data_IF_291243991350
#
_entry.id   IF_291243991350
#
_cell.length_a   1.000
_cell.length_b   1.000
_cell.length_c   1.000
_cell.angle_alpha   90.00
_cell.angle_beta   90.00
_cell.angle_gamma   90.00
#
_symmetry.space_group_name_H-M   'P 1'
#
loop_
_entity.id
_entity.type
_entity.pdbx_description
1 polymer ?
#
# COMPACT_ATOMS: atom_id res chain seq x y z
N UNK A 1 8.19 5.99 -27.25
CA UNK A 1 8.54 4.97 -28.14
C UNK A 1 7.03 4.91 -28.83
N UNK A 2 7.39 4.15 -30.24
CA UNK A 2 6.40 3.65 -30.92
C UNK A 2 5.79 2.46 -30.66
N UNK A 3 4.47 2.18 -29.89
CA UNK A 3 3.52 1.60 -29.16
C UNK A 3 3.08 0.18 -30.01
N UNK A 4 4.32 -0.53 -30.88
CA UNK A 4 3.92 -1.62 -32.03
C UNK A 4 3.65 -2.96 -30.78
N UNK A 5 2.05 -3.08 -31.02
CA UNK A 5 2.15 -4.45 -29.41
C UNK A 5 2.44 -5.51 -29.57
N UNK A 6 3.98 -5.78 -29.18
CA UNK A 6 4.69 -6.85 -29.13
C UNK A 6 4.51 -6.76 -27.32
N UNK A 7 3.65 -8.47 -27.04
CA UNK A 7 3.46 -9.26 -26.00
C UNK A 7 4.89 -8.90 -24.86
N UNK A 8 5.72 -8.47 -25.12
CA UNK A 8 7.20 -8.40 -24.98
C UNK A 8 6.83 -7.17 -24.11
N UNK A 9 6.49 -5.91 -24.62
CA UNK A 9 5.94 -4.38 -24.29
C UNK A 9 5.54 -4.52 -22.83
N UNK A 10 4.49 -5.31 -23.29
CA UNK A 10 3.68 -5.37 -22.16
C UNK A 10 4.00 -6.21 -20.76
N UNK A 11 4.85 -7.21 -21.26
CA UNK A 11 5.34 -7.66 -20.02
C UNK A 11 6.53 -6.99 -19.54
N UNK A 12 6.97 -6.24 -20.07
CA UNK A 12 7.95 -5.15 -19.68
C UNK A 12 7.18 -3.99 -18.44
N UNK A 13 6.45 -3.52 -19.00
CA UNK A 13 5.07 -2.77 -18.54
C UNK A 13 5.31 -3.20 -17.13
N UNK A 14 4.68 -4.47 -17.07
CA UNK A 14 4.06 -5.42 -15.74
C UNK A 14 5.55 -5.52 -14.71
N UNK A 15 6.41 -5.74 -15.60
CA UNK A 15 7.68 -5.92 -14.55
C UNK A 15 8.37 -4.84 -13.74
N UNK A 16 8.26 -3.85 -14.90
CA UNK A 16 8.49 -2.29 -13.91
C UNK A 16 7.62 -1.83 -12.83
N UNK A 17 6.31 -2.23 -13.49
CA UNK A 17 5.25 -1.75 -12.39
C UNK A 17 5.21 -2.32 -10.96
N UNK A 18 5.75 -3.42 -11.11
CA UNK A 18 5.72 -4.96 -10.16
C UNK A 18 6.67 -4.04 -9.41
N UNK A 19 7.95 -3.74 -10.29
CA UNK A 19 9.29 -3.38 -9.21
C UNK A 19 8.74 -1.84 -8.32
N UNK A 20 8.16 -1.01 -9.45
CA UNK A 20 8.00 0.07 -8.73
C UNK A 20 6.92 0.63 -7.65
N UNK A 21 6.01 -0.80 -7.38
CA UNK A 21 5.20 -0.75 -6.20
C UNK A 21 5.09 -1.82 -5.09
N UNK A 22 6.19 -2.39 -5.53
CA UNK A 22 6.83 -3.49 -4.80
C UNK A 22 6.45 -3.57 -3.30
N UNK A 23 7.03 -2.28 -2.80
CA UNK A 23 7.41 -2.19 -1.17
C UNK A 23 5.69 -0.94 -0.84
N UNK A 24 5.81 0.00 -1.35
CA UNK A 24 5.21 1.03 -0.55
C UNK A 24 4.48 1.52 -1.82
N UNK A 25 3.86 2.19 -1.78
CA UNK A 25 2.20 2.91 -2.43
C UNK A 25 2.98 4.36 -1.95
N UNK A 26 3.35 5.61 -2.57
CA UNK A 26 3.32 7.02 -1.72
C UNK A 26 3.84 7.86 -3.41
N UNK A 27 3.61 8.85 -3.05
CA UNK A 27 3.93 10.22 -3.87
C UNK A 27 5.12 9.94 -5.15
N UNK A 28 6.46 9.04 -4.89
CA UNK A 28 6.87 9.20 -5.78
C UNK A 28 7.19 7.71 -6.45
N UNK A 29 6.42 7.03 -6.15
CA UNK A 29 5.77 5.53 -7.16
C UNK A 29 4.85 6.32 -8.08
N UNK A 30 3.73 6.86 -7.59
CA UNK A 30 2.48 7.64 -8.33
C UNK A 30 3.14 8.33 -9.25
N UNK A 31 4.28 9.39 -8.70
CA UNK A 31 4.70 9.95 -9.66
C UNK A 31 5.55 9.59 -11.03
N UNK A 32 6.81 8.12 -10.96
CA UNK A 32 6.76 7.23 -11.77
C UNK A 32 5.72 7.06 -12.41
N UNK A 33 4.59 6.23 -12.41
CA UNK A 33 3.47 6.38 -13.10
C UNK A 33 2.99 7.18 -14.01
N UNK A 34 2.70 8.27 -13.63
CA UNK A 34 2.26 9.24 -14.13
C UNK A 34 3.88 9.87 -14.91
N UNK A 35 4.99 9.74 -15.14
CA UNK A 35 5.69 10.05 -16.08
C UNK A 35 5.88 8.98 -17.13
N UNK A 36 5.65 7.82 -16.64
CA UNK A 36 5.89 6.68 -17.57
C UNK A 36 4.56 6.72 -18.51
N UNK A 37 3.33 7.06 -18.05
CA UNK A 37 2.01 7.25 -18.58
C UNK A 37 1.85 8.39 -19.46
N UNK A 38 2.62 9.29 -19.21
CA UNK A 38 3.45 10.95 -19.99
C UNK A 38 3.80 10.28 -21.45
N UNK A 39 5.44 9.58 -21.31
CA UNK A 39 6.04 9.23 -22.31
C UNK A 39 5.53 7.68 -23.46
N UNK A 40 4.70 7.26 -22.76
CA UNK A 40 4.17 6.29 -23.46
C UNK A 40 2.96 7.35 -24.30
N UNK A 41 2.38 8.08 -23.99
CA UNK A 41 1.64 8.75 -24.85
C UNK A 41 1.89 9.94 -25.43
N UNK A 42 3.14 10.44 -25.41
CA UNK A 42 3.65 11.72 -26.23
C UNK A 42 2.92 13.04 -25.34
N UNK A 43 2.25 12.87 -23.97
CA UNK A 43 1.76 14.33 -23.44
C UNK A 43 2.21 14.48 -22.76
N UNK A 44 2.65 15.86 -22.48
CA UNK A 44 3.22 16.47 -22.04
C UNK A 44 2.82 17.04 -20.51
N UNK A 45 1.49 16.75 -19.81
CA UNK A 45 0.56 17.01 -18.43
C UNK A 45 0.06 15.86 -18.29
N UNK A 46 -0.36 15.69 -16.99
CA UNK A 46 -1.03 14.58 -16.19
C UNK A 46 -1.23 14.94 -15.14
N UNK A 47 -2.76 14.53 -14.43
CA UNK A 47 -2.79 14.31 -13.05
C UNK A 47 -2.70 12.40 -12.64
N UNK A 48 -2.64 12.16 -11.46
CA UNK A 48 -3.04 11.16 -10.97
C UNK A 48 -3.39 11.55 -9.49
N UNK A 49 -4.49 11.17 -9.43
CA UNK A 49 -5.43 10.65 -8.00
C UNK A 49 -5.92 9.25 -7.94
N UNK A 50 -5.12 8.83 -6.67
CA UNK A 50 -5.40 7.65 -5.47
C UNK A 50 -6.23 8.33 -4.85
N UNK A 51 -7.13 7.37 -4.30
CA UNK A 51 -8.30 7.21 -3.12
C UNK A 51 -7.46 6.81 -1.96
N UNK A 52 -8.11 7.47 -1.16
CA UNK A 52 -7.77 7.29 0.47
C UNK A 52 -8.11 5.58 0.16
N UNK A 53 -7.03 4.47 1.04
CA UNK A 53 -7.48 3.43 1.68
C UNK A 53 -7.10 3.17 2.76
N UNK A 54 -8.20 3.16 3.56
CA UNK A 54 -8.17 3.06 5.29
C UNK A 54 -7.51 4.36 5.80
N UNK A 55 -6.89 4.16 6.21
CA UNK A 55 -6.37 5.15 7.40
C UNK A 55 -5.20 6.21 6.81
N UNK A 56 -4.68 5.55 5.34
CA UNK A 56 -3.76 6.11 4.54
C UNK A 56 -4.55 7.86 3.44
N UNK A 57 -3.66 8.43 3.79
CA UNK A 57 -4.36 9.67 3.04
C UNK A 57 -4.41 9.94 1.58
N UNK A 58 -5.25 10.32 0.47
CA UNK A 58 -5.48 10.08 -0.88
C UNK A 58 -4.13 10.92 -1.46
N UNK A 59 -3.62 10.07 -1.99
CA UNK A 59 -2.08 10.21 -2.75
C UNK A 59 -2.79 11.38 -3.81
N UNK A 60 -1.94 12.09 -4.29
CA UNK A 60 -2.16 12.76 -5.53
C UNK A 60 -0.75 13.37 -6.55
N UNK A 61 -0.75 13.24 -7.51
CA UNK A 61 0.73 14.13 -8.24
C UNK A 61 0.25 14.11 -9.72
N UNK A 62 0.79 15.57 -9.76
CA UNK A 62 0.82 16.18 -11.16
C UNK A 62 2.18 16.91 -12.33
N UNK A 63 1.88 16.49 -12.94
CA UNK A 63 2.71 17.23 -13.88
C UNK A 63 2.33 18.38 -15.39
N UNK A 64 1.91 19.65 -14.84
CA UNK A 64 1.35 20.75 -15.11
C UNK A 64 2.05 21.61 -16.28
N UNK A 65 1.09 22.06 -16.96
CA UNK A 65 1.64 23.10 -17.79
C UNK A 65 1.50 24.36 -16.81
N UNK A 66 2.36 25.96 -16.95
CA UNK A 66 1.75 26.88 -15.71
C UNK A 66 0.43 27.27 -16.50
N UNK A 67 -0.25 27.81 -15.58
CA UNK A 67 -1.43 28.56 -15.19
C UNK A 67 -2.71 28.22 -15.71
N UNK A 68 -3.75 28.16 -14.46
CA UNK A 68 -4.98 28.43 -14.30
C UNK A 68 -6.29 28.34 -15.13
N UNK A 69 -6.07 28.18 -16.22
CA UNK A 69 -7.35 28.01 -17.14
C UNK A 69 -7.74 26.27 -17.17
N UNK A 70 -7.25 25.76 -16.52
CA UNK A 70 -7.72 24.25 -17.00
C UNK A 70 -8.48 24.28 -15.76
N UNK A 71 -8.17 24.25 -14.62
CA UNK A 71 -8.10 24.02 -13.28
C UNK A 71 -9.51 23.72 -12.59
N UNK A 72 -10.07 24.34 -13.35
CA UNK A 72 -11.65 25.04 -12.91
C UNK A 72 -12.97 24.42 -13.21
N UNK A 73 -12.95 23.87 -15.06
CA UNK A 73 -13.88 22.77 -15.56
C UNK A 73 -14.05 21.59 -15.55
N UNK A 74 -12.95 20.55 -15.29
CA UNK A 74 -12.95 19.14 -15.71
C UNK A 74 -12.73 18.61 -14.66
N UNK A 75 -13.10 17.99 -13.45
CA UNK A 75 -12.95 17.32 -12.36
C UNK A 75 -14.54 16.16 -12.91
N UNK A 76 -14.78 16.60 -13.72
CA UNK A 76 -16.21 16.09 -14.42
C UNK A 76 -15.64 14.59 -15.18
N UNK A 77 -14.90 14.89 -15.83
CA UNK A 77 -14.31 13.68 -16.64
C UNK A 77 -13.44 12.36 -15.80
N UNK A 78 -12.91 13.05 -15.21
CA UNK A 78 -11.71 11.87 -13.73
C UNK A 78 -13.27 11.03 -13.12
N UNK A 79 -14.35 11.91 -12.74
CA UNK A 79 -15.12 11.68 -12.14
C UNK A 79 -16.17 10.73 -12.77
N UNK A 80 -16.59 10.95 -14.06
CA UNK A 80 -17.19 9.92 -14.80
C UNK A 80 -16.52 8.96 -14.84
N UNK A 81 -15.32 8.64 -15.57
CA UNK A 81 -14.54 7.54 -15.60
C UNK A 81 -14.47 6.29 -14.19
N UNK A 82 -14.60 7.58 -13.15
CA UNK A 82 -14.58 6.61 -11.95
C UNK A 82 -15.36 6.29 -11.44
N UNK A 83 -16.70 7.04 -11.98
CA UNK A 83 -18.04 5.89 -11.74
C UNK A 83 -18.58 4.95 -12.44
N UNK A 84 -18.22 5.47 -14.35
CA UNK A 84 -18.29 4.22 -15.08
C UNK A 84 -17.66 2.88 -14.99
N UNK A 85 -16.26 3.31 -14.56
CA UNK A 85 -15.17 2.07 -14.68
C UNK A 85 -14.66 2.28 -16.42
N UNK A 86 -14.83 3.32 -17.23
CA UNK A 86 -14.33 3.41 -18.66
C UNK A 86 -14.10 4.49 -18.72
N UNK A 87 -12.76 4.14 -19.64
CA UNK A 87 -12.13 5.43 -20.13
C UNK A 87 -12.94 6.64 -20.67
N UNK A 88 -12.56 7.90 -20.71
CA UNK A 88 -13.29 8.37 -20.71
C UNK A 88 -12.06 9.75 -21.44
N UNK A 89 -12.83 10.34 -22.55
CA UNK A 89 -12.18 11.74 -22.99
C UNK A 89 -12.90 13.22 -23.68
N UNK A 90 -12.35 13.79 -23.73
CA UNK A 90 -13.15 15.02 -24.42
C UNK A 90 -11.80 15.57 -25.14
N UNK A 91 -12.47 16.33 -26.44
CA UNK A 91 -12.05 17.18 -27.53
C UNK A 91 -12.53 18.38 -27.29
N UNK A 92 -11.87 19.56 -27.51
CA UNK A 92 -12.39 20.94 -27.62
C UNK A 92 -11.65 21.95 -28.17
N UNK A 93 -11.80 22.82 -29.05
CA UNK A 93 -10.80 23.62 -29.75
C UNK A 93 -11.31 23.34 -30.96
N UNK A 94 -10.60 24.72 -32.06
CA UNK A 94 -10.72 24.52 -33.41
C UNK A 94 -9.50 24.17 -33.56
N UNK A 95 -9.72 23.71 -35.36
CA UNK A 95 -9.31 23.08 -35.73
C UNK A 95 -7.72 23.40 -36.15
N UNK A 96 -6.40 22.75 -35.45
CA UNK A 96 -5.31 23.34 -35.12
C UNK A 96 -4.79 23.78 -34.08
N UNK A 97 -5.52 23.95 -33.26
CA UNK A 97 -5.61 24.02 -31.69
C UNK A 97 -6.64 23.78 -30.87
N UNK A 98 -6.88 22.04 -30.96
CA UNK A 98 -7.41 21.08 -30.54
C UNK A 98 -7.00 21.28 -28.57
N UNK A 99 -7.79 21.02 -27.71
CA UNK A 99 -7.31 20.65 -26.41
C UNK A 99 -7.59 19.29 -26.28
N UNK A 100 -7.14 18.24 -25.88
CA UNK A 100 -7.61 16.83 -25.82
C UNK A 100 -7.53 16.12 -23.78
N UNK A 101 -8.37 15.85 -23.56
CA UNK A 101 -8.56 15.43 -22.10
C UNK A 101 -8.90 13.73 -22.11
N UNK A 102 -8.07 13.35 -21.48
CA UNK A 102 -8.64 11.89 -21.09
C UNK A 102 -8.43 11.08 -19.71
N UNK A 103 -9.10 10.45 -18.77
CA UNK A 103 -8.86 10.29 -17.94
C UNK A 103 -9.45 8.59 -18.16
N UNK A 104 -8.41 8.01 -17.56
CA UNK A 104 -8.37 6.17 -17.67
C UNK A 104 -8.52 6.10 -15.88
N UNK A 105 -9.64 5.19 -15.65
CA UNK A 105 -9.88 4.46 -14.32
C UNK A 105 -8.70 3.42 -13.91
N UNK A 106 -8.27 3.55 -13.16
CA UNK A 106 -7.12 2.01 -12.41
C UNK A 106 -8.41 1.47 -12.27
N UNK A 107 -9.17 0.25 -12.23
CA UNK A 107 -9.96 -0.36 -12.02
C UNK A 107 -9.37 -1.74 -11.44
N UNK A 108 -9.57 -2.76 -10.90
CA UNK A 108 -8.96 -3.94 -9.89
C UNK A 108 -10.63 -4.31 -8.97
N UNK A 109 -11.39 -5.62 -9.53
CA UNK A 109 -12.21 -6.61 -9.50
C UNK A 109 -13.13 -5.33 -9.19
N UNK A 110 -13.66 -4.82 -10.29
CA UNK A 110 -15.04 -3.78 -10.34
C UNK A 110 -14.77 -2.21 -9.45
N UNK A 111 -13.74 -2.25 -8.91
CA UNK A 111 -13.33 -0.85 -7.74
C UNK A 111 -12.79 0.07 -8.46
N UNK A 112 -13.12 1.23 -8.71
CA UNK A 112 -11.63 1.83 -9.31
C UNK A 112 -11.14 2.47 -7.68
N UNK A 113 -9.42 2.01 -7.79
CA UNK A 113 -8.68 3.07 -6.74
C UNK A 113 -8.41 4.31 -7.16
N UNK A 114 -8.52 4.69 -8.63
CA UNK A 114 -8.13 5.99 -8.74
C UNK A 114 -8.11 6.35 -10.43
N UNK A 115 -7.58 7.53 -10.60
CA UNK A 115 -7.70 7.97 -11.81
C UNK A 115 -6.59 8.68 -12.84
N UNK A 116 -5.64 8.47 -13.54
CA UNK A 116 -5.02 8.86 -14.16
C UNK A 116 -5.81 9.43 -15.56
N UNK A 117 -5.07 11.07 -15.51
CA UNK A 117 -5.78 12.49 -16.26
C UNK A 117 -4.64 12.54 -17.04
N UNK A 118 -4.62 12.43 -18.40
CA UNK A 118 -3.89 13.42 -19.32
C UNK A 118 -4.30 13.96 -20.26
N UNK A 119 -3.72 15.42 -20.17
CA UNK A 119 -3.88 16.16 -21.25
C UNK A 119 -2.92 16.43 -22.19
N UNK A 120 -3.25 17.00 -23.20
CA UNK A 120 -2.80 17.50 -24.71
C UNK A 120 -3.35 19.39 -24.85
N UNK A 121 -2.26 20.16 -25.18
CA UNK A 121 -2.65 21.09 -25.74
C UNK A 121 -1.98 21.32 -27.32
N UNK A 122 -2.79 21.32 -28.29
CA UNK A 122 -1.98 21.66 -29.72
C UNK A 122 -1.34 20.52 -30.21
N UNK A 123 -2.23 19.23 -29.83
CA UNK A 123 -1.64 17.98 -30.50
C UNK A 123 -2.59 16.97 -30.75
N UNK A 124 -2.71 16.38 -32.19
CA UNK A 124 -3.60 15.60 -32.83
C UNK A 124 -4.15 14.54 -31.17
N UNK A 125 -5.26 13.80 -31.31
CA UNK A 125 -6.33 13.26 -30.71
C UNK A 125 -5.02 11.70 -30.44
N UNK A 126 -5.36 11.29 -28.94
CA UNK A 126 -4.21 10.17 -29.12
C UNK A 126 -5.30 9.01 -30.05
N UNK A 127 -4.49 7.71 -30.30
CA UNK A 127 -4.99 6.93 -31.59
C UNK A 127 -5.89 5.93 -30.41
N UNK A 128 -6.60 4.94 -31.34
CA UNK A 128 -7.45 4.70 -30.27
C UNK A 128 -6.21 2.80 -29.52
N UNK A 129 -5.33 2.96 -30.40
CA UNK A 129 -4.37 2.29 -30.20
C UNK A 129 -3.70 2.30 -28.70
N UNK A 130 -3.01 4.14 -28.76
CA UNK A 130 -2.92 4.30 -27.58
C UNK A 130 -3.61 4.91 -26.04
N UNK A 131 -4.98 4.30 -26.64
CA UNK A 131 -6.16 4.89 -25.53
C UNK A 131 -5.89 3.13 -24.66
N UNK A 132 -5.80 2.20 -25.56
CA UNK A 132 -6.07 0.98 -24.87
C UNK A 132 -4.65 0.46 -24.50
N UNK A 133 -3.74 0.91 -24.84
CA UNK A 133 -2.50 0.52 -23.99
C UNK A 133 -2.49 1.62 -22.77
N UNK A 134 -2.61 3.17 -22.41
CA UNK A 134 -2.95 3.66 -20.93
C UNK A 134 -3.88 3.10 -20.45
N UNK A 135 -5.11 2.55 -20.88
CA UNK A 135 -5.88 1.54 -20.09
C UNK A 135 -5.09 0.52 -19.51
N UNK A 136 -4.83 -0.22 -20.12
CA UNK A 136 -3.79 -1.75 -19.83
C UNK A 136 -2.49 -0.93 -18.54
N UNK A 137 -1.55 0.28 -18.75
CA UNK A 137 -1.14 0.91 -17.90
C UNK A 137 -1.99 0.64 -16.59
N UNK A 138 -3.18 1.66 -16.54
CA UNK A 138 -4.37 2.14 -15.47
C UNK A 138 -4.59 0.36 -15.28
N UNK A 139 -4.89 -0.44 -15.31
CA UNK A 139 -5.32 -1.49 -14.95
C UNK A 139 -4.15 -2.37 -14.41
N UNK A 140 -3.06 -2.88 -14.59
CA UNK A 140 -1.81 -2.93 -14.17
C UNK A 140 -1.44 -2.30 -13.17
N UNK A 141 -1.53 -0.97 -12.88
CA UNK A 141 -1.08 -0.26 -11.48
C UNK A 141 -1.99 -0.44 -10.85
N UNK A 142 -3.20 -0.61 -11.36
CA UNK A 142 -3.98 -0.74 -10.02
C UNK A 142 -4.23 -1.84 -9.74
N UNK A 143 -3.94 -3.19 -10.45
CA UNK A 143 -3.78 -4.92 -9.78
C UNK A 143 -2.43 -4.85 -8.76
N UNK A 144 -1.46 -4.22 -9.40
CA UNK A 144 -0.19 -3.97 -8.28
C UNK A 144 -0.37 -3.57 -7.39
N UNK A 145 -0.75 -2.02 -7.54
CA UNK A 145 -1.39 -1.30 -6.21
C UNK A 145 -2.24 -2.24 -5.00
N UNK A 146 -3.31 -2.60 -5.25
CA UNK A 146 -4.09 -4.00 -4.62
C UNK A 146 -2.93 -4.73 -3.88
N UNK A 147 -2.57 -5.59 -4.81
CA UNK A 147 -1.52 -6.83 -4.27
C UNK A 147 -0.76 -5.89 -3.25
N UNK A 148 0.00 -4.74 -2.96
CA UNK A 148 0.72 -4.33 -2.59
C UNK A 148 0.10 -4.18 -1.14
N UNK A 149 -1.21 -3.60 -1.48
CA UNK A 149 -1.95 -3.25 -0.02
C UNK A 149 -2.02 -4.51 0.72
N UNK A 150 -2.68 -5.73 -0.45
CA UNK A 150 -2.96 -6.97 0.61
C UNK A 150 -2.20 -7.84 1.13
N UNK A 151 -0.95 -7.72 0.34
CA UNK A 151 0.33 -8.15 0.75
C UNK A 151 0.78 -7.42 2.15
N UNK A 152 0.71 -5.90 2.11
CA UNK A 152 1.47 -5.16 3.57
C UNK A 152 0.21 -5.61 4.38
N UNK A 153 -1.33 -6.04 4.28
CA UNK A 153 -1.77 -6.08 5.35
C UNK A 153 -1.90 -7.43 6.15
N UNK A 154 -1.99 -8.78 5.04
CA UNK A 154 -1.46 -9.84 5.38
C UNK A 154 0.01 -10.03 6.69
N UNK A 155 1.20 -9.20 5.92
CA UNK A 155 2.08 -9.41 7.31
C UNK A 155 1.98 -8.60 8.45
N UNK A 156 0.95 -7.24 8.37
CA UNK A 156 0.31 -7.05 9.45
C UNK A 156 -0.30 -8.05 10.66
N UNK A 157 -1.19 -8.74 9.76
CA UNK A 157 -1.54 -9.46 10.44
C UNK A 157 -0.87 -11.07 10.99
N UNK A 158 -0.25 -11.18 10.54
CA UNK A 158 0.50 -12.12 10.75
C UNK A 158 1.46 -11.99 12.17
N UNK A 159 2.27 -10.32 11.70
CA UNK A 159 2.52 -10.16 12.83
C UNK A 159 2.19 -9.62 13.92
N UNK A 160 0.96 -9.12 14.37
CA UNK A 160 0.08 -9.60 15.28
C UNK A 160 -0.12 -10.77 15.87
N UNK A 161 -0.78 -11.84 15.31
CA UNK A 161 -1.04 -12.80 15.68
C UNK A 161 0.61 -13.79 15.73
N UNK A 162 1.59 -13.60 15.72
CA UNK A 162 2.82 -14.11 16.20
C UNK A 162 3.10 -13.36 17.63
N UNK A 163 2.72 -12.08 17.61
CA UNK A 163 2.91 -11.61 18.73
C UNK A 163 2.10 -11.69 19.86
N UNK A 164 1.20 -12.20 19.39
CA UNK A 164 -0.05 -12.80 20.96
C UNK A 164 0.59 -14.22 21.01
N UNK A 165 0.83 -14.98 20.19
CA UNK A 165 1.17 -16.43 20.36
C UNK A 165 2.49 -16.40 21.13
N UNK A 166 3.34 -15.41 20.66
CA UNK A 166 4.70 -15.41 22.03
C UNK A 166 4.48 -14.91 23.07
N UNK A 167 3.32 -14.04 23.38
CA UNK A 167 2.92 -13.34 24.33
C UNK A 167 2.53 -14.59 25.65
N UNK A 168 1.44 -15.43 24.61
CA UNK A 168 1.02 -16.54 25.47
C UNK A 168 1.72 -17.91 25.88
N UNK A 169 2.45 -17.76 25.30
CA UNK A 169 4.06 -19.03 25.63
C UNK A 169 4.53 -18.11 26.67
N UNK A 170 4.93 -16.66 26.46
CA UNK A 170 5.59 -16.00 28.10
C UNK A 170 5.01 -16.14 29.26
N UNK A 171 4.05 -16.12 29.01
CA UNK A 171 2.72 -15.50 30.02
C UNK A 171 2.62 -17.10 30.76
N UNK A 172 2.54 -18.47 29.55
CA UNK A 172 2.50 -19.52 30.77
C UNK A 172 3.54 -20.39 31.22
N UNK A 173 4.25 -19.84 30.82
CA UNK A 173 6.14 -20.13 31.42
C UNK A 173 6.31 -19.78 32.49
N UNK A 174 5.81 -17.75 32.40
CA UNK A 174 5.99 -17.13 33.53
C UNK A 174 4.89 -17.87 35.17
N UNK A 175 3.76 -17.89 34.72
CA UNK A 175 3.15 -18.93 35.19
C UNK A 175 3.85 -20.03 36.14
N UNK A 176 4.46 -20.91 35.34
CA UNK A 176 4.73 -22.01 35.78
C UNK A 176 5.54 -21.61 36.34
N UNK A 177 6.66 -20.63 36.49
CA UNK A 177 7.82 -20.89 37.18
C UNK A 177 7.60 -20.28 38.49
N UNK A 178 6.11 -19.17 38.63
CA UNK A 178 5.74 -18.53 39.70
C UNK A 178 4.80 -19.80 40.69
N UNK A 179 4.01 -20.61 39.68
CA UNK A 179 3.22 -21.31 40.21
C UNK A 179 3.99 -22.50 40.98
N UNK A 180 5.05 -22.91 40.61
CA UNK A 180 6.37 -23.69 41.32
C UNK A 180 7.11 -23.06 42.65
N UNK A 181 7.60 -21.97 42.27
CA UNK A 181 8.52 -21.15 43.80
C UNK A 181 7.61 -21.01 44.49
N UNK A 182 6.78 -20.33 44.47
CA UNK A 182 5.50 -20.12 45.58
C UNK A 182 4.41 -21.43 45.72
N UNK A 183 4.44 -21.83 45.13
CA UNK A 183 3.60 -23.17 45.83
C UNK A 183 1.82 -23.04 45.67
N UNK A 184 1.89 -22.22 44.99
CA UNK A 184 0.38 -21.57 44.12
C UNK A 184 0.03 -22.56 43.02
N UNK A 185 -1.32 -22.40 42.65
CA UNK A 185 -2.61 -22.36 41.64
C UNK A 185 -1.90 -21.55 40.45
N UNK A 186 -2.52 -22.15 39.22
CA UNK A 186 -2.30 -21.06 38.49
C UNK A 186 -2.90 -19.70 38.14
N UNK A 187 -3.88 -19.85 38.84
CA UNK A 187 -4.74 -18.89 38.91
C UNK A 187 -4.18 -17.83 39.54
N UNK A 188 -3.70 -17.77 41.29
CA UNK A 188 -3.00 -17.15 41.50
C UNK A 188 -1.45 -16.74 41.06
N UNK A 189 -0.72 -17.41 40.49
CA UNK A 189 0.01 -16.92 39.93
C UNK A 189 0.07 -15.96 38.76
N UNK A 190 -0.86 -16.33 37.82
CA UNK A 190 -1.48 -14.96 36.89
C UNK A 190 -1.56 -13.77 37.93
N UNK A 191 -2.65 -13.78 38.90
CA UNK A 191 -2.62 -12.94 39.70
C UNK A 191 -2.03 -12.33 39.80
N UNK A 192 -0.36 -12.85 40.32
CA UNK A 192 0.87 -12.27 40.83
C UNK A 192 1.31 -11.50 39.77
N UNK A 193 1.34 -12.20 38.61
CA UNK A 193 2.29 -11.54 37.27
C UNK A 193 1.17 -10.50 36.86
N UNK A 194 0.19 -10.09 36.99
CA UNK A 194 -0.77 -8.97 36.53
C UNK A 194 -0.54 -8.17 37.91
N UNK A 195 -0.56 -8.33 38.87
CA UNK A 195 -0.56 -7.18 40.29
C UNK A 195 0.94 -6.65 39.81
N UNK A 196 2.12 -7.12 39.59
CA UNK A 196 3.51 -6.84 39.30
C UNK A 196 3.51 -5.84 38.15
N UNK A 197 2.77 -6.11 36.83
CA UNK A 197 2.65 -5.69 36.02
C UNK A 197 1.89 -4.14 36.08
N UNK A 198 0.69 -4.35 36.93
CA UNK A 198 0.15 -3.20 37.18
C UNK A 198 0.73 -1.51 37.92
N UNK A 199 1.03 -2.29 39.14
CA UNK A 199 2.36 -1.96 40.04
C UNK A 199 3.20 -0.70 39.35
N UNK A 200 3.49 -1.75 38.24
CA UNK A 200 5.10 -1.02 37.36
C UNK A 200 4.86 -0.59 36.12
N UNK A 201 3.47 -0.29 35.92
CA UNK A 201 2.69 -0.28 34.23
C UNK A 201 3.15 -0.44 33.22
N UNK A 202 3.86 -1.72 33.35
CA UNK A 202 4.30 -2.19 32.33
C UNK A 202 3.22 -3.42 31.80
N UNK A 203 3.13 -3.69 30.81
CA UNK A 203 2.50 -4.17 29.83
C UNK A 203 2.75 -6.04 30.35
N UNK A 204 2.14 -6.92 30.78
CA UNK A 204 2.02 -8.24 31.28
C UNK A 204 3.12 -9.18 30.28
N UNK A 205 3.17 -8.90 29.39
CA UNK A 205 4.23 -9.70 28.61
C UNK A 205 5.61 -9.23 28.73
N UNK A 206 5.90 -7.79 29.36
CA UNK A 206 7.44 -7.79 29.92
C UNK A 206 7.83 -7.89 31.05
N UNK A 207 6.41 -8.21 31.63
CA UNK A 207 6.72 -9.09 33.29
C UNK A 207 7.20 -10.65 33.20
N UNK A 208 6.26 -10.89 32.14
CA UNK A 208 6.27 -12.51 31.78
C UNK A 208 7.78 -12.98 31.58
N UNK A 209 8.49 -12.20 30.62
CA UNK A 209 9.36 -12.29 30.18
C UNK A 209 10.91 -12.17 31.41
N UNK A 210 10.71 -11.39 31.95
CA UNK A 210 11.38 -11.20 33.06
C UNK A 210 11.87 -12.20 33.68
N UNK A 211 10.49 -12.92 34.35
CA UNK A 211 10.62 -13.50 35.52
C UNK A 211 10.66 -14.86 34.42
N UNK A 212 10.75 -15.50 33.49
CA UNK A 212 11.35 -16.44 32.50
C UNK A 212 12.50 -16.65 32.56
N UNK A 213 12.95 -15.13 32.45
CA UNK A 213 14.61 -14.47 31.88
C UNK A 213 15.37 -14.86 32.94
N UNK A 214 14.90 -14.74 34.62
CA UNK A 214 15.49 -14.88 36.09
C UNK A 214 16.14 -16.36 36.35
N UNK A 215 14.53 -16.94 35.88
CA UNK A 215 15.27 -18.03 36.15
C UNK A 215 15.51 -19.06 35.41
N UNK A 216 15.65 -18.32 34.17
CA UNK A 216 16.67 -19.09 33.76
C UNK A 216 18.56 -19.20 33.59
N UNK A 217 18.56 -18.00 33.80
CA UNK A 217 19.73 -17.47 34.69
C UNK A 217 19.74 -18.23 35.79
N UNK A 218 18.89 -18.50 37.07
CA UNK A 218 19.30 -19.53 37.70
C UNK A 218 19.24 -20.82 37.89
N UNK A 219 18.59 -21.51 36.91
CA UNK A 219 18.93 -22.97 36.48
C UNK A 219 20.50 -22.78 36.26
N UNK A 220 21.23 -22.00 34.97
CA UNK A 220 21.99 -21.99 34.57
C UNK A 220 23.31 -21.61 35.74
N UNK A 221 23.47 -20.99 36.80
CA UNK A 221 24.10 -20.87 38.17
C UNK A 221 24.15 -22.01 38.69
N UNK A 222 23.22 -22.42 38.74
CA UNK A 222 22.67 -24.02 40.01
C UNK A 222 23.21 -25.28 38.93
N UNK A 223 24.30 -25.11 37.73
CA UNK A 223 24.69 -26.41 37.18
C UNK A 223 26.35 -26.64 37.19
N UNK A 224 26.93 -26.19 38.46
CA UNK A 224 28.35 -25.85 38.74
C UNK A 224 28.88 -26.53 40.03
N UNK A 225 27.77 -27.06 40.92
CA UNK A 225 28.11 -28.08 41.53
C UNK A 225 27.34 -29.41 41.91
N UNK A 226 27.66 -30.61 41.00
CA UNK A 226 28.10 -32.20 41.35
C UNK A 226 29.05 -32.71 40.53
N UNK A 227 30.16 -32.63 40.85
CA UNK A 227 31.09 -33.84 40.93
C UNK A 227 32.62 -33.96 41.83
#
# INVERSE_FOLDING_TARGET
MNLDNNTRAIAEMFTDMADMFCETVDNDSIHMLLMYSLDASGLQHGKIVLDACGNESALHTSVSAPSEHIEKSSDYLPQRARSTLHTEFSITGEPGRLQCEYAFPMRVRGVCLGVISLYSSNQQPLSEHSIVVLQSIADIAATTIDQTHRINQAYLLVSQLQNALDSRVLIEQAKGVIAERNKVDFSSAFHEIRTLARQEQRPVRAVAAEIVAHHHCLFASGKTLTQ
#
